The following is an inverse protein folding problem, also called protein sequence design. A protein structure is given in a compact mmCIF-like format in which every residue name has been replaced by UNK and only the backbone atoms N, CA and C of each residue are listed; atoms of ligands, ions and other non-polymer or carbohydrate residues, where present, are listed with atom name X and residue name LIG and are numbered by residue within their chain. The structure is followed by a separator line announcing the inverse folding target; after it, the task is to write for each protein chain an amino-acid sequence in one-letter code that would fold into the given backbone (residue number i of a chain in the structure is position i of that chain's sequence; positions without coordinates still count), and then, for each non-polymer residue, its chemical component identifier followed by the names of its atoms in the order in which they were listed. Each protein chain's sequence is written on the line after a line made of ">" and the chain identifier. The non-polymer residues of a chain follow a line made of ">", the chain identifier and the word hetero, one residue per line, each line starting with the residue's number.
data_IF_962531553089
#
_entry.id   IF_962531553089
#
_cell.length_a   1.000
_cell.length_b   1.000
_cell.length_c   1.000
_cell.angle_alpha   90.00
_cell.angle_beta   90.00
_cell.angle_gamma   90.00
#
_symmetry.space_group_name_H-M   'P 1'
#
loop_
_entity.id
_entity.type
_entity.pdbx_description
1 polymer ?
#
# COMPACT_ATOMS: atom_id res chain seq x y z
N UNK A 1 5.46 24.29 -11.55
CA UNK A 1 6.03 23.52 -11.84
C UNK A 1 6.28 21.98 -11.33
N UNK A 2 5.38 21.31 -11.01
CA UNK A 2 5.71 19.96 -10.21
C UNK A 2 5.63 18.92 -10.86
N UNK A 3 6.54 18.16 -11.06
CA UNK A 3 7.38 17.39 -11.99
C UNK A 3 7.59 16.20 -10.70
N UNK A 4 5.62 15.68 -10.47
CA UNK A 4 5.91 14.64 -9.39
C UNK A 4 6.10 13.62 -10.60
N UNK A 5 7.88 12.96 -10.76
CA UNK A 5 8.13 12.05 -11.79
C UNK A 5 8.07 10.71 -11.07
N UNK A 6 7.12 10.50 -10.03
CA UNK A 6 7.58 9.13 -9.26
C UNK A 6 5.86 8.76 -8.90
N UNK A 7 5.88 7.03 -9.14
CA UNK A 7 4.51 6.47 -9.17
C UNK A 7 3.80 6.53 -7.20
N UNK A 8 2.54 7.46 -7.03
CA UNK A 8 2.40 7.22 -5.73
C UNK A 8 1.13 6.90 -5.76
N UNK A 9 0.24 6.37 -4.74
CA UNK A 9 -0.65 5.99 -4.75
C UNK A 9 -1.21 6.08 -3.11
N UNK A 10 -2.93 5.92 -2.83
CA UNK A 10 -2.76 5.34 -1.40
C UNK A 10 -3.21 3.83 -1.60
N UNK A 11 -3.32 3.60 -0.22
CA UNK A 11 -3.46 1.86 -0.19
C UNK A 11 -4.55 1.68 1.32
N UNK A 12 -5.86 1.17 1.31
CA UNK A 12 -6.84 1.06 1.86
C UNK A 12 -7.45 -0.52 2.14
N UNK A 13 -7.68 -0.95 2.90
CA UNK A 13 -8.31 -2.27 3.49
C UNK A 13 -9.69 -2.45 2.92
N UNK A 14 -9.85 -3.35 1.87
CA UNK A 14 -10.88 -3.77 1.13
C UNK A 14 -11.81 -4.12 1.95
N UNK A 15 -13.04 -3.09 1.97
CA UNK A 15 -14.46 -3.47 3.50
C UNK A 15 -14.69 -4.76 3.07
N UNK A 16 -15.38 -5.53 3.72
CA UNK A 16 -15.75 -6.64 4.02
C UNK A 16 -16.91 -7.38 3.41
N UNK A 17 -17.47 -6.33 2.69
CA UNK A 17 -18.70 -6.47 1.79
C UNK A 17 -18.13 -6.47 0.44
N UNK A 18 -16.94 -6.07 0.22
CA UNK A 18 -16.42 -6.06 -1.13
C UNK A 18 -15.23 -7.21 -0.87
N UNK A 19 -15.25 -8.15 -0.62
CA UNK A 19 -14.14 -9.08 -0.36
C UNK A 19 -14.65 -9.97 -1.15
N UNK A 20 -14.00 -10.50 -1.93
CA UNK A 20 -13.95 -11.81 -2.93
C UNK A 20 -14.17 -12.98 -2.00
N UNK A 21 -14.71 -14.00 -2.66
CA UNK A 21 -14.86 -15.17 -1.86
C UNK A 21 -13.30 -15.90 -1.68
N UNK A 22 -12.81 -16.03 -0.61
CA UNK A 22 -11.57 -16.70 -0.40
C UNK A 22 -10.79 -15.68 -0.06
N UNK A 23 -10.99 -14.61 -0.20
CA UNK A 23 -9.70 -13.91 0.20
C UNK A 23 -9.58 -13.19 2.02
N UNK A 24 -8.43 -12.97 2.12
CA UNK A 24 -8.65 -12.73 3.97
C UNK A 24 -9.23 -11.30 4.36
N UNK A 25 -9.79 -11.26 5.06
CA UNK A 25 -10.53 -10.22 6.43
C UNK A 25 -9.34 -10.02 6.74
N UNK A 26 -9.77 -8.39 6.33
CA UNK A 26 -8.57 -7.54 7.53
C UNK A 26 -6.92 -7.49 6.78
N UNK A 27 -6.75 -8.36 5.77
CA UNK A 27 -5.56 -8.38 5.29
C UNK A 27 -5.65 -8.12 3.50
N UNK A 28 -6.79 -7.76 3.32
CA UNK A 28 -6.81 -7.21 1.63
C UNK A 28 -6.65 -5.73 1.72
N UNK A 29 -6.25 -5.23 0.58
CA UNK A 29 -5.97 -4.15 0.11
C UNK A 29 -6.31 -3.84 -0.87
N UNK A 30 -7.05 -2.62 -1.69
CA UNK A 30 -7.09 -1.82 -3.13
C UNK A 30 -5.99 -2.12 -3.76
N UNK A 31 -4.89 -0.95 -3.30
CA UNK A 31 -3.53 -0.81 -4.34
C UNK A 31 -2.42 -1.30 -3.91
N UNK A 32 -1.66 -2.86 -3.78
CA UNK A 32 -1.20 -3.12 -3.45
C UNK A 32 0.42 -2.90 -3.63
N UNK A 33 1.66 -2.54 -2.74
CA UNK A 33 2.51 -2.40 -2.80
C UNK A 33 4.25 -3.24 -4.00
N UNK A 34 3.79 -2.99 -4.70
CA UNK A 34 4.81 -3.87 -5.74
C UNK A 34 5.93 -3.89 -5.67
N UNK A 35 6.99 -4.91 -5.53
CA UNK A 35 8.18 -5.13 -5.65
C UNK A 35 8.74 -5.64 -6.44
N UNK A 36 10.33 -5.55 -7.38
CA UNK A 36 11.07 -6.47 -8.32
C UNK A 36 11.92 -7.73 -7.01
N UNK A 37 11.70 -8.79 -7.42
CA UNK A 37 12.19 -9.73 -7.05
C UNK A 37 14.01 -9.64 -6.93
N UNK A 38 14.82 -9.89 -6.16
CA UNK A 38 16.02 -9.89 -6.01
C UNK A 38 16.77 -9.28 -6.25
N UNK A 39 16.53 -8.12 -5.77
CA UNK A 39 16.49 -6.38 -6.01
C UNK A 39 17.00 -5.85 -4.44
N UNK A 40 18.05 -4.96 -4.39
CA UNK A 40 17.85 -4.63 -2.69
C UNK A 40 17.05 -3.24 -3.16
N UNK A 41 16.02 -3.02 -2.28
CA UNK A 41 15.00 -1.94 -2.23
C UNK A 41 15.38 -1.55 -0.61
N UNK A 42 15.04 0.21 -0.43
CA UNK A 42 15.50 0.71 0.33
C UNK A 42 13.76 1.05 0.39
N UNK A 43 12.98 0.98 1.87
CA UNK A 43 12.09 1.78 2.51
C UNK A 43 12.16 2.97 3.43
N UNK A 44 11.42 4.11 3.17
CA UNK A 44 11.50 5.10 4.06
C UNK A 44 10.26 5.15 4.93
N UNK A 45 9.74 4.60 6.20
CA UNK A 45 8.58 4.86 6.93
C UNK A 45 9.05 6.46 7.51
N UNK A 46 7.48 7.35 7.30
CA UNK A 46 6.89 7.94 8.25
C UNK A 46 6.13 8.61 7.96
N UNK A 47 5.10 9.14 9.25
CA UNK A 47 3.81 9.50 8.99
C UNK A 47 3.28 10.64 9.42
N UNK A 48 2.03 11.23 9.10
CA UNK A 48 1.82 12.54 8.45
C UNK A 48 1.01 12.68 10.10
N UNK A 49 0.65 12.14 10.70
CA UNK A 49 -0.38 12.75 11.49
C UNK A 49 0.19 11.25 12.99
N UNK A 50 -0.37 10.77 13.35
CA UNK A 50 0.10 9.65 14.40
C UNK A 50 1.27 8.64 14.17
N UNK A 51 1.77 8.18 15.04
CA UNK A 51 2.88 7.06 15.18
C UNK A 51 1.58 5.62 14.49
N UNK A 52 2.44 5.16 13.42
CA UNK A 52 2.34 4.10 12.84
C UNK A 52 3.36 2.96 12.65
N UNK A 53 3.27 1.77 12.83
CA UNK A 53 4.32 0.95 12.53
C UNK A 53 4.25 0.18 11.68
#
# INVERSE_FOLDING_TARGET
>A
MEDNSGINFDSYMVADDDLATGAFRLLEVDNRVVLPVSSHVRVLITSADVLHS
#
